data_IF_507345359381
#
_entry.id   IF_507345359381
#
_cell.length_a   1.000
_cell.length_b   1.000
_cell.length_c   1.000
_cell.angle_alpha   90.00
_cell.angle_beta   90.00
_cell.angle_gamma   90.00
#
_symmetry.space_group_name_H-M   'P 1'
#
loop_
_entity.id
_entity.type
_entity.pdbx_description
1 polymer ?
#
# COMPACT_ATOMS: atom_id res chain seq x y z
N UNK A 1 -2.27 -30.70 16.20
CA UNK A 1 -2.38 -29.66 16.50
C UNK A 1 -3.37 -28.74 15.22
N UNK A 2 -4.76 -28.44 14.68
CA UNK A 2 -4.89 -27.82 13.34
C UNK A 2 -4.88 -26.45 13.10
N UNK A 3 -3.67 -26.34 12.14
CA UNK A 3 -3.24 -25.16 12.18
C UNK A 3 -3.37 -24.14 11.52
N UNK A 4 -5.43 -24.02 10.92
CA UNK A 4 -6.52 -23.17 11.56
C UNK A 4 -7.69 -23.69 11.05
N UNK A 5 -8.67 -23.62 11.57
CA UNK A 5 -10.35 -23.71 10.85
C UNK A 5 -10.81 -23.48 9.99
N UNK A 6 -11.03 -21.44 10.23
CA UNK A 6 -11.25 -20.58 9.32
C UNK A 6 -10.17 -19.62 8.35
N UNK A 7 -10.12 -19.61 7.53
CA UNK A 7 -9.02 -18.98 6.56
C UNK A 7 -9.70 -17.71 5.56
N UNK A 8 -8.77 -16.11 6.35
CA UNK A 8 -8.89 -15.53 4.56
C UNK A 8 -8.11 -15.45 3.53
N UNK A 9 -8.46 -15.75 2.79
CA UNK A 9 -7.60 -15.30 1.52
C UNK A 9 -8.01 -13.96 0.86
N UNK A 10 -6.75 -13.04 0.69
CA UNK A 10 -6.89 -11.94 -0.17
C UNK A 10 -7.00 -12.21 -1.30
N UNK A 11 -7.91 -11.55 -2.46
CA UNK A 11 -7.36 -11.70 -3.47
C UNK A 11 -7.32 -9.62 -4.19
N UNK A 12 -6.60 -10.03 -4.55
CA UNK A 12 -6.88 -8.39 -6.13
C UNK A 12 -6.47 -8.73 -7.50
N UNK A 13 -7.73 -8.60 -7.78
CA UNK A 13 -7.96 -8.95 -9.47
C UNK A 13 -7.27 -7.56 -10.24
N UNK A 14 -6.93 -8.18 -11.13
CA UNK A 14 -5.84 -7.38 -12.12
C UNK A 14 -6.88 -7.19 -12.61
N UNK A 15 -7.66 -5.96 -12.87
CA UNK A 15 -8.63 -5.48 -14.15
C UNK A 15 -9.46 -4.23 -13.88
N UNK A 16 -8.87 -3.46 -15.42
CA UNK A 16 -9.88 -2.86 -16.21
C UNK A 16 -10.18 -3.21 -17.39
N UNK A 17 -10.32 -4.36 -17.91
CA UNK A 17 -9.56 -4.79 -19.56
C UNK A 17 -9.58 -4.60 -20.69
N UNK A 18 -11.59 -4.07 -20.18
CA UNK A 18 -11.55 -2.96 -21.82
C UNK A 18 -10.99 -1.68 -21.94
N UNK A 19 -10.40 -1.07 -21.08
CA UNK A 19 -10.27 0.46 -20.98
C UNK A 19 -8.95 0.20 -21.42
N UNK A 20 -8.34 -0.94 -20.77
CA UNK A 20 -6.94 -0.96 -20.89
C UNK A 20 -5.87 -1.08 -22.44
N UNK A 21 -6.47 -1.84 -22.95
CA UNK A 21 -6.57 -2.18 -24.76
C UNK A 21 -6.26 -0.60 -25.46
N UNK A 22 -7.54 0.07 -24.85
CA UNK A 22 -7.38 1.83 -25.66
C UNK A 22 -6.35 2.95 -24.54
N UNK A 23 -5.15 2.27 -23.83
CA UNK A 23 -4.88 2.95 -23.29
C UNK A 23 -3.45 2.01 -23.73
N UNK A 24 -3.06 1.56 -24.84
CA UNK A 24 -1.59 0.46 -25.31
C UNK A 24 -1.27 -0.41 -24.31
N UNK A 25 -1.82 -0.93 -23.31
CA UNK A 25 -1.31 -1.74 -22.47
C UNK A 25 -1.39 -3.55 -23.40
N UNK A 26 -0.62 -4.17 -23.77
CA UNK A 26 -0.44 -5.60 -23.67
C UNK A 26 -1.99 -6.43 -22.50
N UNK A 27 -2.85 -6.20 -23.49
CA UNK A 27 -4.65 -6.88 -23.11
C UNK A 27 -3.86 -8.55 -23.29
N UNK A 28 -3.40 -9.51 -24.26
CA UNK A 28 -3.22 -10.67 -23.87
C UNK A 28 -2.21 -11.29 -22.73
N UNK A 29 -1.03 -10.45 -22.59
CA UNK A 29 -0.44 -10.81 -21.61
C UNK A 29 -0.79 -10.21 -20.00
N UNK A 30 -1.75 -9.01 -19.78
CA UNK A 30 -2.42 -9.25 -18.57
C UNK A 30 -3.57 -10.68 -18.73
N UNK A 31 -4.44 -10.73 -19.74
CA UNK A 31 -5.41 -11.68 -19.38
C UNK A 31 -4.62 -12.81 -19.06
N UNK A 32 -3.44 -13.27 -19.55
CA UNK A 32 -2.46 -14.49 -19.52
C UNK A 32 -2.21 -14.81 -17.99
N UNK A 33 -1.57 -13.69 -17.45
CA UNK A 33 -1.40 -13.42 -15.98
C UNK A 33 -2.77 -13.56 -15.04
N UNK A 34 -3.81 -12.78 -15.52
CA UNK A 34 -4.98 -12.86 -14.68
C UNK A 34 -5.51 -14.44 -14.86
N UNK A 35 -5.34 -15.14 -15.81
CA UNK A 35 -5.94 -17.01 -16.25
C UNK A 35 -5.08 -17.69 -15.05
N UNK A 36 -3.66 -17.24 -14.86
CA UNK A 36 -3.24 -17.91 -14.31
C UNK A 36 -3.08 -17.55 -12.94
N UNK A 37 -3.54 -16.44 -12.29
CA UNK A 37 -3.62 -16.10 -10.86
C UNK A 37 -5.11 -16.74 -10.35
N UNK A 38 -5.73 -16.68 -11.21
CA UNK A 38 -6.96 -17.32 -10.53
C UNK A 38 -7.20 -18.98 -11.06
N UNK A 39 -6.06 -19.69 -11.50
CA UNK A 39 -5.99 -21.15 -11.44
C UNK A 39 -5.20 -21.56 -10.04
N UNK A 40 -4.00 -20.56 -9.47
CA UNK A 40 -3.16 -20.71 -8.70
C UNK A 40 -4.13 -20.71 -7.37
N UNK A 41 -5.27 -19.35 -7.53
CA UNK A 41 -6.01 -19.16 -6.37
C UNK A 41 -7.17 -19.99 -6.61
N UNK A 42 -7.49 -20.88 -7.34
CA UNK A 42 -8.49 -22.30 -7.28
C UNK A 42 -7.77 -23.60 -6.68
N UNK A 43 -6.15 -23.92 -7.05
CA UNK A 43 -5.58 -24.74 -6.32
C UNK A 43 -5.76 -24.59 -4.93
N UNK A 44 -5.16 -22.94 -4.05
CA UNK A 44 -5.40 -22.95 -3.16
C UNK A 44 -6.72 -22.98 -2.06
N UNK A 45 -8.10 -22.69 -2.96
CA UNK A 45 -8.65 -23.36 -2.08
C UNK A 45 -9.99 -24.48 -2.42
N UNK A 46 -8.94 -25.46 -3.40
CA UNK A 46 -9.20 -26.64 -3.31
C UNK A 46 -8.34 -27.09 -2.27
N UNK A 47 -7.23 -27.03 -2.24
CA UNK A 47 -6.34 -27.41 -0.74
C UNK A 47 -6.79 -27.47 0.39
N UNK A 48 -7.35 -26.15 0.66
CA UNK A 48 -8.33 -25.93 2.12
C UNK A 48 -9.18 -26.68 2.01
N UNK A 49 -10.09 -27.07 0.59
CA UNK A 49 -11.56 -27.38 1.17
C UNK A 49 -11.27 -29.00 1.31
N UNK A 50 -10.28 -29.61 0.65
CA UNK A 50 -9.42 -30.89 0.70
C UNK A 50 -9.53 -31.13 2.41
N UNK A 51 -8.55 -30.05 2.72
CA UNK A 51 -8.41 -30.56 4.59
C UNK A 51 -9.90 -29.96 5.38
N UNK A 52 -10.83 -29.72 4.98
CA UNK A 52 -12.23 -29.10 5.97
C UNK A 52 -11.94 -28.23 6.65
N UNK A 53 -10.94 -26.99 5.95
CA UNK A 53 -10.85 -25.62 6.47
C UNK A 53 -11.92 -24.75 5.58
N UNK A 54 -12.75 -24.12 6.27
CA UNK A 54 -13.37 -22.82 6.38
C UNK A 54 -12.77 -21.93 5.26
N UNK A 55 -12.95 -21.36 4.25
CA UNK A 55 -12.47 -20.18 3.49
C UNK A 55 -13.16 -18.73 3.27
N UNK A 56 -12.76 -17.91 3.39
CA UNK A 56 -13.65 -16.57 2.77
C UNK A 56 -12.63 -15.92 1.72
N UNK A 57 -12.68 -16.05 0.51
CA UNK A 57 -12.07 -15.03 -0.54
C UNK A 57 -12.58 -13.61 -0.62
N UNK A 58 -11.33 -12.93 -0.28
CA UNK A 58 -11.86 -11.26 0.21
C UNK A 58 -11.15 -10.57 -0.97
N UNK A 59 -11.81 -9.51 -1.56
CA UNK A 59 -11.34 -8.64 -2.41
C UNK A 59 -10.50 -7.83 -1.60
N UNK A 60 -9.93 -6.71 -1.98
CA UNK A 60 -9.30 -5.67 -0.97
C UNK A 60 -10.64 -4.59 -0.44
N UNK A 61 -11.84 -4.84 -1.14
CA UNK A 61 -12.50 -3.68 0.03
C UNK A 61 -13.12 -4.61 0.84
N UNK A 62 -13.28 -5.66 0.89
CA UNK A 62 -13.96 -6.93 1.37
C UNK A 62 -12.94 -7.39 3.00
N UNK A 63 -11.63 -6.91 2.57
CA UNK A 63 -10.77 -7.14 3.66
C UNK A 63 -11.00 -5.86 5.08
N UNK A 64 -12.13 -6.68 5.80
CA UNK A 64 -12.39 -5.93 6.39
C UNK A 64 -12.19 -6.33 8.44
N UNK A 65 -12.17 -5.58 9.34
CA UNK A 65 -11.55 -5.96 9.99
C UNK A 65 -12.35 -7.03 10.91
N UNK A 66 -13.90 -7.40 10.38
CA UNK A 66 -14.67 -8.60 10.90
C UNK A 66 -14.22 -9.70 10.29
N UNK A 67 -13.79 -9.87 8.88
CA UNK A 67 -13.08 -10.57 8.07
C UNK A 67 -11.87 -11.40 9.06
N UNK A 68 -11.13 -10.54 9.32
CA UNK A 68 -9.92 -10.76 9.94
C UNK A 68 -10.04 -11.45 11.21
N UNK A 69 -10.58 -11.07 12.10
CA UNK A 69 -11.35 -11.52 13.17
C UNK A 69 -12.40 -12.77 13.12
N UNK A 70 -13.05 -13.44 12.26
CA UNK A 70 -13.23 -14.32 12.27
C UNK A 70 -12.66 -15.30 11.76
N UNK A 71 -11.44 -15.05 10.98
CA UNK A 71 -10.14 -16.03 10.19
C UNK A 71 -9.43 -16.65 11.37
N UNK A 72 -9.02 -17.91 11.30
CA UNK A 72 -7.61 -18.13 12.77
C UNK A 72 -6.50 -17.73 12.13
N UNK A 73 -6.64 -17.17 10.38
CA UNK A 73 -5.06 -17.42 9.46
C UNK A 73 -5.87 -16.36 8.51
N UNK A 74 -4.71 -15.50 7.84
CA UNK A 74 -4.68 -15.08 6.69
C UNK A 74 -3.89 -15.07 5.43
N UNK A 75 -4.29 -15.66 4.35
CA UNK A 75 -3.44 -16.13 3.20
C UNK A 75 -3.31 -14.49 2.32
N UNK A 76 -2.28 -14.22 1.79
CA UNK A 76 -2.50 -12.93 0.44
C UNK A 76 -1.78 -13.98 -0.43
N UNK A 77 -2.96 -14.01 -1.07
CA UNK A 77 -2.88 -14.82 -2.80
C UNK A 77 -2.34 -13.92 -3.66
N UNK A 78 -1.39 -13.70 -3.56
CA UNK A 78 -0.59 -12.48 -4.75
C UNK A 78 0.81 -12.05 -4.78
N UNK A 79 0.88 -10.99 -5.19
CA UNK A 79 2.31 -10.45 -4.74
C UNK A 79 2.29 -9.66 -3.90
N UNK A 80 4.04 -8.99 -3.12
CA UNK A 80 4.09 -8.80 -1.96
C UNK A 80 3.31 -7.26 -1.72
N UNK A 81 2.50 -6.72 -2.82
CA UNK A 81 1.44 -5.72 -2.44
C UNK A 81 0.21 -6.44 -1.83
N UNK A 82 -0.18 -7.78 -2.18
CA UNK A 82 -1.01 -7.79 -1.63
C UNK A 82 -1.19 -8.47 -0.07
N UNK A 83 0.16 -9.29 -0.09
CA UNK A 83 1.47 -9.20 1.34
C UNK A 83 1.11 -7.97 2.22
N UNK A 84 1.54 -7.22 1.61
CA UNK A 84 1.63 -5.69 2.73
C UNK A 84 0.42 -5.01 2.94
N UNK A 85 -0.68 -5.22 2.18
CA UNK A 85 -2.06 -4.80 2.05
C UNK A 85 -2.97 -5.74 3.86
N UNK A 86 -2.64 -7.05 3.32
CA UNK A 86 -2.78 -8.03 4.36
C UNK A 86 -2.31 -7.55 5.80
N UNK A 87 -1.08 -7.47 5.81
CA UNK A 87 -0.46 -6.80 7.03
C UNK A 87 -0.63 -5.84 7.56
N UNK A 88 -1.07 -4.81 7.02
CA UNK A 88 -1.30 -3.22 6.99
C UNK A 88 -2.26 -3.18 8.25
N UNK A 89 -3.58 -4.27 8.24
CA UNK A 89 -4.49 -4.22 8.80
C UNK A 89 -4.60 -5.34 9.93
N UNK A 90 -3.79 -6.13 10.00
CA UNK A 90 -3.49 -7.61 11.24
C UNK A 90 -2.79 -6.49 12.16
N UNK A 91 -3.74 -6.95 13.40
CA UNK A 91 -3.53 -5.75 14.52
C UNK A 91 -2.90 -7.24 15.92
N UNK A 92 -3.37 -8.66 15.60
CA UNK A 92 -3.11 -9.27 16.75
C UNK A 92 -1.49 -9.88 16.17
N UNK A 93 -0.51 -10.44 16.86
CA UNK A 93 0.37 -11.07 16.92
C UNK A 93 -0.05 -12.24 17.06
N UNK A 94 -1.06 -13.08 17.57
CA UNK A 94 -1.49 -14.35 17.35
C UNK A 94 -2.13 -14.19 15.71
N UNK A 95 -2.77 -13.92 15.14
CA UNK A 95 -2.88 -14.00 13.80
C UNK A 95 -1.64 -14.11 12.62
N UNK A 96 -1.32 -15.24 12.42
CA UNK A 96 -0.26 -16.11 10.95
C UNK A 96 -0.64 -15.13 9.66
N UNK A 97 0.01 -14.88 9.00
CA UNK A 97 -0.22 -14.35 7.91
C UNK A 97 0.60 -14.87 6.82
N UNK A 98 0.54 -15.44 5.61
CA UNK A 98 1.08 -16.84 4.83
C UNK A 98 0.99 -15.79 3.48
N UNK A 99 1.99 -15.56 2.99
CA UNK A 99 2.08 -15.06 1.20
C UNK A 99 2.21 -16.26 0.63
N UNK A 100 1.10 -16.44 -0.77
CA UNK A 100 1.45 -17.45 -1.56
C UNK A 100 1.56 -16.40 -2.92
N UNK A 101 2.61 -16.56 -3.50
CA UNK A 101 2.53 -15.77 -4.79
C UNK A 101 1.65 -16.80 -6.25
N UNK A 102 1.23 -16.47 -6.53
CA UNK A 102 -0.22 -16.75 -7.35
C UNK A 102 0.15 -15.97 -8.93
N UNK A 103 1.39 -15.18 -9.04
CA UNK A 103 1.87 -14.94 -10.44
C UNK A 103 3.05 -15.04 -10.57
N UNK A 104 3.90 -16.27 -10.21
CA UNK A 104 5.16 -16.60 -10.69
C UNK A 104 6.10 -16.45 -11.62
N UNK A 105 5.61 -16.45 -12.69
CA UNK A 105 6.27 -16.05 -13.72
C UNK A 105 6.65 -14.38 -14.01
N UNK A 106 6.29 -13.68 -13.33
CA UNK A 106 6.20 -12.28 -13.57
C UNK A 106 7.02 -11.50 -11.92
N UNK A 107 6.91 -12.26 -11.05
CA UNK A 107 7.41 -11.60 -10.13
C UNK A 107 8.25 -12.20 -8.82
N UNK A 108 9.37 -11.80 -8.47
CA UNK A 108 9.94 -12.82 -7.85
C UNK A 108 9.66 -13.22 -5.78
N UNK A 109 7.99 -11.79 -5.57
CA UNK A 109 7.43 -12.41 -4.52
C UNK A 109 8.45 -12.34 -2.89
N UNK A 110 9.23 -11.38 -2.91
CA UNK A 110 10.05 -11.52 -1.60
C UNK A 110 9.95 -11.69 -0.15
N UNK A 111 8.23 -11.56 0.15
CA UNK A 111 7.26 -12.02 0.93
C UNK A 111 6.38 -12.89 1.20
N UNK A 112 6.55 -13.64 0.03
CA UNK A 112 5.42 -15.13 -0.51
C UNK A 112 6.04 -16.24 -0.28
N UNK A 113 5.90 -17.34 0.36
CA UNK A 113 6.75 -18.73 0.26
C UNK A 113 7.29 -19.05 -0.96
N UNK A 114 7.25 -18.70 -2.30
CA UNK A 114 7.08 -19.24 -3.46
C UNK A 114 7.76 -17.99 -4.22
N UNK A 115 9.33 -18.16 -4.48
CA UNK A 115 9.69 -17.36 -5.69
C UNK A 115 9.57 -17.50 -7.39
N UNK A 116 9.13 -19.07 -7.84
CA UNK A 116 9.10 -19.39 -8.91
C UNK A 116 7.95 -20.64 -8.50
N UNK A 117 6.97 -20.69 -8.40
CA UNK A 117 5.51 -21.93 -8.72
C UNK A 117 6.04 -22.62 -9.77
N UNK A 118 6.47 -24.15 -9.50
CA UNK A 118 5.26 -24.76 -9.85
C UNK A 118 3.99 -25.69 -9.43
N UNK A 119 2.55 -26.47 -9.52
CA UNK A 119 1.96 -26.62 -8.65
C UNK A 119 2.64 -27.40 -7.94
N UNK A 120 3.25 -28.42 -7.95
CA UNK A 120 3.85 -29.54 -7.37
C UNK A 120 4.57 -28.79 -6.06
N UNK A 121 5.13 -27.69 -6.17
CA UNK A 121 5.64 -26.70 -4.79
C UNK A 121 4.86 -26.01 -4.09
N UNK A 122 3.28 -25.88 -4.50
CA UNK A 122 2.36 -25.52 -3.49
C UNK A 122 1.88 -26.74 -3.07
N UNK A 123 1.82 -27.71 -3.79
CA UNK A 123 0.92 -28.86 -2.71
C UNK A 123 1.95 -29.45 -1.52
N UNK A 124 3.39 -29.46 -1.99
CA UNK A 124 4.52 -29.44 -0.72
C UNK A 124 4.45 -28.64 0.15
N UNK A 125 4.15 -27.52 -0.28
CA UNK A 125 4.50 -26.06 1.08
C UNK A 125 3.18 -26.48 1.69
N UNK A 126 2.13 -26.72 1.12
CA UNK A 126 0.87 -26.69 2.13
C UNK A 126 0.95 -28.45 3.17
N UNK A 127 1.37 -29.09 2.34
CA UNK A 127 1.40 -30.51 3.38
C UNK A 127 2.54 -30.20 4.50
N UNK A 128 3.86 -30.00 4.20
CA UNK A 128 4.45 -29.14 5.12
C UNK A 128 3.46 -28.10 5.80
N UNK A 129 2.98 -27.02 5.81
CA UNK A 129 2.50 -26.03 6.43
C UNK A 129 1.66 -26.48 7.34
N UNK A 130 0.31 -27.41 6.92
CA UNK A 130 -0.29 -28.30 7.68
C UNK A 130 0.40 -29.85 8.60
N UNK A 131 1.23 -30.02 8.29
CA UNK A 131 1.74 -30.72 8.98
C UNK A 131 3.07 -30.35 10.29
N UNK A 132 3.03 -29.04 10.38
CA UNK A 132 3.44 -28.12 11.29
C UNK A 132 4.75 -27.89 11.04
N UNK A 133 5.44 -28.55 9.30
CA UNK A 133 7.07 -28.48 9.13
C UNK A 133 7.35 -26.78 8.83
N UNK A 134 7.25 -25.99 9.91
CA UNK A 134 7.52 -24.68 9.29
C UNK A 134 7.85 -23.76 10.47
N UNK A 135 8.70 -22.88 10.41
CA UNK A 135 9.33 -21.98 11.28
C UNK A 135 8.66 -21.00 11.37
N UNK A 136 8.34 -19.77 12.51
CA UNK A 136 7.63 -18.60 12.96
C UNK A 136 8.78 -17.46 12.40
N UNK A 137 8.38 -16.33 11.69
CA UNK A 137 8.98 -15.73 11.50
C UNK A 137 8.31 -14.35 12.09
N UNK A 138 8.44 -13.75 12.63
CA UNK A 138 8.17 -12.29 13.08
C UNK A 138 9.10 -11.42 12.34
N UNK A 139 8.06 -10.37 12.13
CA UNK A 139 8.14 -9.12 11.64
C UNK A 139 7.90 -8.15 12.03
N UNK A 140 8.58 -7.30 12.44
CA UNK A 140 8.74 -5.90 13.21
C UNK A 140 7.90 -4.95 12.29
N UNK A 141 6.78 -4.19 12.93
CA UNK A 141 6.14 -3.31 12.02
C UNK A 141 6.43 -2.07 12.68
N UNK A 142 6.15 -0.86 11.87
CA UNK A 142 6.00 0.64 12.57
C UNK A 142 5.04 1.03 12.63
N UNK A 143 4.65 1.22 13.90
CA UNK A 143 3.26 2.19 14.50
C UNK A 143 3.37 3.39 14.38
N UNK A 144 2.68 4.33 13.38
CA UNK A 144 2.51 5.81 13.55
C UNK A 144 1.09 6.04 14.52
N UNK A 145 1.91 7.03 14.81
CA UNK A 145 0.96 8.00 15.85
C UNK A 145 1.07 9.41 15.60
N UNK A 146 -0.02 10.61 15.07
CA UNK A 146 -0.26 11.95 14.84
C UNK A 146 -0.65 12.70 16.20
N UNK A 147 0.07 14.04 16.10
CA UNK A 147 -0.11 14.60 17.31
C UNK A 147 -0.67 16.26 17.10
N UNK A 148 -1.89 16.78 17.22
CA UNK A 148 -1.60 18.09 16.74
C UNK A 148 -3.28 18.54 15.95
N UNK A 149 -3.59 19.34 15.15
CA UNK A 149 -4.51 20.00 15.22
C UNK A 149 -5.25 18.73 14.06
N UNK A 150 -4.96 18.77 12.90
CA UNK A 150 -4.98 17.95 12.37
C UNK A 150 -5.25 15.94 12.13
N UNK A 151 -5.01 15.88 13.72
CA UNK A 151 -4.54 14.50 14.22
C UNK A 151 -5.94 13.39 13.65
N UNK A 152 -6.85 13.52 13.51
CA UNK A 152 -8.09 13.17 13.49
C UNK A 152 -8.23 13.16 11.91
N UNK A 153 -7.96 14.18 10.62
CA UNK A 153 -8.09 14.10 9.65
C UNK A 153 -8.29 12.91 8.58
N UNK A 154 -9.15 12.64 7.66
CA UNK A 154 -9.68 11.76 7.10
C UNK A 154 -8.17 11.12 6.23
N UNK A 155 -7.59 10.27 6.05
CA UNK A 155 -6.52 9.81 5.46
C UNK A 155 -6.99 10.14 3.84
N UNK A 156 -6.36 10.55 2.49
CA UNK A 156 -6.48 10.63 1.40
C UNK A 156 -5.45 9.79 0.73
N UNK A 157 -5.97 8.36 -0.01
CA UNK A 157 -5.31 8.32 -0.59
C UNK A 157 -4.55 8.77 -2.11
N UNK A 158 -3.22 8.56 -2.22
CA UNK A 158 -2.31 9.44 -3.07
C UNK A 158 -2.86 8.88 -4.48
N UNK A 159 -3.65 8.14 -5.02
CA UNK A 159 -4.66 7.86 -5.95
C UNK A 159 -5.52 8.60 -6.33
N UNK A 160 -5.65 8.92 -5.27
CA UNK A 160 -7.54 10.15 -5.17
C UNK A 160 -6.96 11.26 -5.91
N UNK A 161 -5.45 11.64 -4.79
CA UNK A 161 -4.83 13.43 -5.52
C UNK A 161 -4.90 13.74 -6.43
N UNK A 162 -4.26 12.74 -7.57
CA UNK A 162 -3.62 12.88 -8.86
C UNK A 162 -5.35 13.23 -9.37
N UNK A 163 -6.45 12.87 -9.22
CA UNK A 163 -7.89 12.93 -9.52
C UNK A 163 -8.32 14.60 -9.69
N UNK A 164 -7.87 15.12 -7.96
CA UNK A 164 -8.47 15.93 -7.37
C UNK A 164 -8.31 16.87 -7.72
N UNK A 165 -6.94 17.50 -8.12
CA UNK A 165 -6.07 18.62 -8.62
C UNK A 165 -5.68 18.64 -10.22
N UNK A 166 -6.52 19.00 -11.26
CA UNK A 166 -5.90 19.02 -12.22
C UNK A 166 -4.28 19.56 -12.42
N UNK A 167 -3.99 20.73 -11.71
CA UNK A 167 -2.62 21.03 -11.60
C UNK A 167 -1.29 19.85 -11.71
N UNK A 168 -1.78 18.84 -11.08
CA UNK A 168 -0.60 17.74 -10.82
C UNK A 168 -1.27 16.52 -11.98
N UNK A 169 -1.29 16.67 -13.08
CA UNK A 169 -1.34 16.49 -14.27
C UNK A 169 -0.64 16.81 -15.26
N UNK A 170 0.71 16.10 -15.13
CA UNK A 170 1.79 16.66 -15.77
C UNK A 170 1.72 16.29 -17.11
N UNK A 171 0.53 15.69 -17.78
CA UNK A 171 0.16 15.20 -19.06
C UNK A 171 -0.41 15.82 -19.90
N UNK A 172 -0.72 17.23 -19.01
CA UNK A 172 -1.88 18.44 -20.09
C UNK A 172 -1.63 19.83 -19.88
N UNK A 173 -0.20 20.07 -19.20
CA UNK A 173 0.78 20.84 -19.09
C UNK A 173 1.58 21.05 -20.20
N UNK A 174 2.04 19.97 -20.94
CA UNK A 174 2.07 20.17 -22.61
C UNK A 174 1.26 20.66 -23.72
N UNK A 175 0.33 20.68 -23.44
CA UNK A 175 -1.02 21.23 -24.63
C UNK A 175 -1.44 22.44 -24.12
N UNK A 176 -0.96 23.25 -22.86
CA UNK A 176 -1.21 24.97 -22.64
C UNK A 176 -0.73 25.97 -23.54
N UNK A 177 0.56 25.33 -23.63
CA UNK A 177 1.64 25.97 -24.77
C UNK A 177 1.24 26.02 -26.12
N UNK A 178 0.73 24.62 -26.76
CA UNK A 178 -0.28 25.07 -28.28
C UNK A 178 -1.58 25.59 -27.90
N UNK A 179 -2.44 25.78 -27.44
CA UNK A 179 -3.38 26.35 -27.34
C UNK A 179 -3.61 27.91 -26.87
N UNK A 180 -2.76 28.47 -26.83
CA UNK A 180 -2.35 29.51 -26.79
C UNK A 180 -2.18 30.43 -28.43
N UNK A 181 -1.83 29.36 -29.24
CA UNK A 181 -2.08 29.76 -30.65
C UNK A 181 -3.64 29.81 -31.59
N UNK A 182 -4.71 29.07 -30.93
CA UNK A 182 -5.50 29.12 -31.78
C UNK A 182 -7.11 29.64 -31.08
N UNK A 183 -7.36 30.09 -30.21
CA UNK A 183 -8.45 30.33 -29.90
C UNK A 183 -8.22 32.34 -29.33
N UNK A 184 -7.93 32.83 -30.56
CA UNK A 184 -8.93 34.22 -30.53
C UNK A 184 -10.24 33.70 -31.26
N UNK A 185 -11.58 33.44 -30.47
CA UNK A 185 -12.32 33.83 -31.22
C UNK A 185 -13.85 33.05 -29.57
N UNK A 186 -14.19 34.68 -29.24
CA UNK A 186 -15.58 34.54 -29.38
C UNK A 186 -16.43 34.19 -28.30
N UNK A 187 -16.65 35.22 -26.96
CA UNK A 187 -18.13 35.04 -25.83
C UNK A 187 -18.15 33.91 -25.67
N UNK A 188 -19.44 33.49 -23.80
CA UNK A 188 -19.87 34.66 -23.38
C UNK A 188 -19.84 33.82 -21.46
N UNK A 189 -20.32 34.54 -20.64
CA UNK A 189 -20.31 33.56 -19.30
C UNK A 189 -21.87 33.52 -18.93
N UNK A 190 -21.91 32.39 -18.26
CA UNK A 190 -23.35 31.49 -17.65
C UNK A 190 -23.09 31.42 -16.22
N UNK A 191 -24.03 32.02 -15.38
CA UNK A 191 -24.11 31.58 -14.01
C UNK A 191 -24.82 30.57 -13.16
N UNK A 192 -24.74 30.08 -12.18
CA UNK A 192 -25.99 29.57 -11.28
C UNK A 192 -25.84 28.48 -10.51
N UNK A 193 -25.12 27.89 -9.83
CA UNK A 193 -26.19 27.10 -8.64
C UNK A 193 -25.61 27.23 -7.01
N UNK A 194 -26.39 27.88 -6.51
CA UNK A 194 -26.05 27.82 -4.81
C UNK A 194 -26.67 26.97 -4.14
N UNK A 195 -26.58 26.74 -2.52
CA UNK A 195 -27.39 25.99 -1.62
C UNK A 195 -26.84 24.89 -1.35
N UNK A 196 -26.26 24.80 -0.47
CA UNK A 196 -26.00 24.06 0.84
C UNK A 196 -25.28 24.52 2.20
N UNK A 197 -26.35 24.12 3.49
CA UNK A 197 -26.35 24.88 4.67
C UNK A 197 -25.12 24.63 5.34
N UNK A 198 -24.56 26.16 5.86
CA UNK A 198 -23.47 26.23 6.37
C UNK A 198 -23.25 26.83 8.10
N UNK A 199 -24.63 26.22 8.65
CA UNK A 199 -24.91 27.21 9.81
C UNK A 199 -24.80 26.48 11.28
N UNK A 200 -24.31 25.09 10.90
CA UNK A 200 -24.46 24.28 12.08
C UNK A 200 -22.75 23.70 12.78
N UNK A 201 -21.62 24.06 12.15
CA UNK A 201 -20.45 23.99 12.99
C UNK A 201 -19.56 24.87 14.08
N UNK A 202 -20.15 25.75 14.28
CA UNK A 202 -19.55 27.06 15.16
C UNK A 202 -19.75 26.90 16.63
N UNK A 203 -20.70 26.13 17.09
CA UNK A 203 -21.50 26.69 18.37
C UNK A 203 -20.71 25.31 19.34
N UNK A 204 -19.89 24.55 18.79
CA UNK A 204 -18.89 23.27 19.65
C UNK A 204 -17.87 23.03 20.36
N UNK A 205 -17.30 25.21 19.58
CA UNK A 205 -16.29 25.13 20.18
C UNK A 205 -15.23 26.45 21.57
N UNK A 206 -16.96 26.81 22.39
CA UNK A 206 -17.05 27.57 23.53
C UNK A 206 -17.11 27.20 24.85
N UNK A 207 -17.08 25.45 24.65
CA UNK A 207 -17.22 25.39 26.53
C UNK A 207 -15.72 23.87 27.04
N UNK A 208 -14.88 24.51 26.41
CA UNK A 208 -13.51 23.71 27.71
C UNK A 208 -12.08 24.24 27.25
N UNK A 209 -12.42 25.36 28.16
CA UNK A 209 -10.77 26.22 28.22
C UNK A 209 -10.73 25.78 30.28
N UNK A 210 -9.82 24.85 30.16
CA UNK A 210 -9.31 24.40 31.59
C UNK A 210 -8.71 22.84 32.51
N UNK A 211 -9.04 22.49 31.56
CA UNK A 211 -8.17 21.26 31.90
C UNK A 211 -7.14 20.83 30.53
N UNK A 212 -6.01 20.56 31.19
CA UNK A 212 -4.85 20.73 30.59
C UNK A 212 -4.63 20.05 29.01
N UNK A 213 -4.00 20.69 28.68
CA UNK A 213 -4.30 21.10 26.97
C UNK A 213 -3.03 19.74 26.71
N UNK A 214 -4.29 18.40 26.42
CA UNK A 214 -3.61 17.12 25.97
C UNK A 214 -3.53 17.91 24.42
N UNK A 215 -2.66 17.60 23.45
CA UNK A 215 -3.03 17.98 22.05
C UNK A 215 -3.52 16.75 21.59
N UNK A 216 -4.69 16.81 20.48
CA UNK A 216 -5.00 15.67 20.23
C UNK A 216 -3.83 14.62 19.40
N UNK A 217 -4.30 13.35 19.57
CA UNK A 217 -3.67 12.42 19.39
C UNK A 217 -4.20 11.49 18.70
N UNK A 218 -3.74 10.64 17.65
CA UNK A 218 -3.91 9.84 17.13
C UNK A 218 -3.15 8.64 16.79
N UNK A 219 -3.50 7.43 17.02
CA UNK A 219 -2.65 6.34 16.21
C UNK A 219 -3.43 5.74 15.42
N UNK A 220 -2.60 5.65 14.19
CA UNK A 220 -3.03 4.94 12.63
C UNK A 220 -3.47 3.46 12.87
N UNK A 221 -4.61 3.42 12.67
CA UNK A 221 -5.24 1.97 12.50
C UNK A 221 -4.58 1.11 11.63
N UNK A 222 -3.12 1.99 10.61
CA UNK A 222 -2.78 0.95 10.12
C UNK A 222 -0.88 0.62 10.64
N UNK A 223 -0.16 -0.65 10.05
CA UNK A 223 0.76 -0.49 10.72
C UNK A 223 1.91 -1.08 9.74
N UNK A 224 3.12 0.22 9.52
CA UNK A 224 3.80 -0.54 8.19
C UNK A 224 4.96 -1.25 8.53
N UNK A 225 4.65 -2.17 7.63
CA UNK A 225 5.89 -3.84 7.06
C UNK A 225 6.65 -3.04 6.57
N UNK A 226 6.77 -2.52 5.62
CA UNK A 226 7.84 -1.82 5.08
C UNK A 226 8.37 -0.46 5.38
N UNK A 227 7.91 0.76 5.02
CA UNK A 227 8.58 1.91 5.71
C UNK A 227 7.36 2.62 5.28
N UNK A 228 7.92 4.00 5.86
CA UNK A 228 6.79 5.10 6.28
C UNK A 228 7.72 6.19 5.78
N UNK A 229 7.09 6.95 4.66
CA UNK A 229 7.63 8.02 4.13
C UNK A 229 7.05 9.67 4.95
N UNK A 230 7.44 10.77 5.13
CA UNK A 230 7.08 11.53 5.68
C UNK A 230 7.76 12.66 5.15
N UNK A 231 6.94 13.61 4.04
CA UNK A 231 7.44 14.95 3.22
C UNK A 231 6.70 15.72 3.03
N UNK A 232 6.38 16.78 1.86
CA UNK A 232 5.73 17.63 1.33
C UNK A 232 5.09 16.30 0.08
N UNK A 233 4.14 17.05 -0.28
CA UNK A 233 3.20 15.98 -0.99
C UNK A 233 3.54 16.38 -3.21
N UNK A 234 3.90 17.74 -2.61
CA UNK A 234 4.43 18.12 -4.13
C UNK A 234 6.11 18.27 -4.36
N UNK A 235 6.37 17.64 -5.16
CA UNK A 235 7.25 17.25 -5.67
C UNK A 235 8.64 18.18 -5.50
N UNK A 236 8.58 19.36 -6.04
CA UNK A 236 9.35 20.84 -6.13
C UNK A 236 8.85 21.65 -4.63
N UNK A 237 8.85 21.13 -3.73
CA UNK A 237 8.32 22.16 -2.45
C UNK A 237 9.89 20.95 -1.46
N UNK A 238 10.62 21.99 -0.62
CA UNK A 238 11.11 20.86 0.19
C UNK A 238 10.99 21.12 1.42
N UNK A 239 10.81 19.67 1.99
CA UNK A 239 10.51 19.74 3.43
C UNK A 239 10.99 19.71 4.79
N UNK A 240 10.95 20.89 5.37
CA UNK A 240 11.96 20.88 6.91
C UNK A 240 10.86 20.52 7.99
N UNK A 241 12.08 19.64 9.15
CA UNK A 241 11.03 18.78 9.75
C UNK A 241 12.61 19.19 11.10
N UNK A 242 11.94 19.19 12.44
CA UNK A 242 12.93 18.73 13.51
C UNK A 242 12.51 17.05 13.76
N UNK A 243 13.68 16.58 13.66
CA UNK A 243 13.75 15.35 13.99
C UNK A 243 14.52 15.15 15.79
N UNK A 244 13.38 14.20 16.38
CA UNK A 244 14.18 13.68 17.44
C UNK A 244 13.81 12.27 17.83
N UNK A 245 14.89 11.55 18.81
CA UNK A 245 15.34 10.29 18.85
C UNK A 245 15.09 10.05 19.97
N UNK A 246 13.83 9.38 20.26
CA UNK A 246 13.82 8.95 21.94
C UNK A 246 13.76 10.45 22.90
N UNK A 247 14.53 10.70 24.22
CA UNK A 247 14.82 11.89 25.08
C UNK A 247 15.46 12.78 24.64
N UNK A 248 16.27 12.62 23.25
CA UNK A 248 17.46 13.11 22.59
C UNK A 248 17.30 14.48 21.95
N UNK A 249 18.40 15.54 21.87
CA UNK A 249 18.42 16.37 20.92
C UNK A 249 17.43 16.88 19.94
N UNK A 250 16.49 17.93 19.79
CA UNK A 250 16.10 17.95 18.71
C UNK A 250 17.02 18.60 17.12
N UNK A 251 16.69 17.86 15.80
CA UNK A 251 18.11 18.38 15.25
C UNK A 251 17.08 18.91 14.08
N UNK A 252 17.36 19.90 13.22
CA UNK A 252 16.59 20.65 12.41
C UNK A 252 17.42 19.89 11.03
N UNK A 253 16.17 19.51 10.34
CA UNK A 253 16.43 19.15 8.91
C UNK A 253 15.68 19.77 7.65
N UNK A 254 16.44 19.40 6.70
CA UNK A 254 15.80 19.92 5.16
C UNK A 254 16.29 19.16 4.19
N UNK A 255 15.55 18.43 3.50
CA UNK A 255 15.51 17.32 2.22
C UNK A 255 13.81 17.08 1.86
N UNK A 256 13.88 16.34 0.68
CA UNK A 256 12.44 15.85 0.32
C UNK A 256 11.78 15.28 0.77
N UNK A 257 12.23 14.71 2.49
CA UNK A 257 11.58 14.50 3.33
C UNK A 257 12.95 12.90 4.33
N UNK A 258 11.75 12.13 4.82
CA UNK A 258 11.95 11.54 5.54
C UNK A 258 11.37 9.48 5.58
N UNK A 259 12.13 9.09 5.28
CA UNK A 259 11.51 7.40 4.91
C UNK A 259 12.59 6.79 6.10
N UNK A 260 11.48 6.34 6.71
CA UNK A 260 11.90 5.27 8.28
C UNK A 260 11.33 3.62 7.69
N UNK A 261 12.23 2.81 7.88
CA UNK A 261 12.50 1.25 7.00
C UNK A 261 12.92 0.36 7.88
N UNK A 262 11.87 -0.48 7.97
CA UNK A 262 12.31 -2.12 9.05
C UNK A 262 13.30 -2.76 8.45
N UNK A 263 13.67 -3.61 8.78
CA UNK A 263 14.56 -4.78 8.43
C UNK A 263 13.83 -5.67 7.09
N UNK A 264 12.34 -5.55 7.31
CA UNK A 264 11.39 -6.04 5.75
C UNK A 264 11.54 -5.35 4.82
N UNK A 265 11.55 -3.91 4.84
CA UNK A 265 11.39 -3.25 4.13
C UNK A 265 12.84 -2.43 3.50
N UNK A 266 14.20 -3.05 4.14
CA UNK A 266 15.22 -2.71 3.81
C UNK A 266 15.74 -2.96 2.58
N UNK A 267 14.92 -4.00 1.78
CA UNK A 267 15.11 -4.75 0.56
C UNK A 267 13.99 -4.00 -0.66
N UNK A 268 13.29 -3.35 -0.52
CA UNK A 268 12.03 -2.47 -1.28
C UNK A 268 12.64 -0.66 -0.91
N UNK A 269 11.93 0.09 -1.01
CA UNK A 269 12.56 1.46 -1.28
C UNK A 269 13.44 2.04 -0.89
N UNK A 270 13.98 1.73 0.74
CA UNK A 270 15.17 2.10 1.14
C UNK A 270 16.44 1.24 0.19
N UNK A 271 16.33 0.45 -0.16
CA UNK A 271 17.20 -0.03 -1.19
C UNK A 271 17.31 0.54 -2.89
N UNK A 272 16.12 0.80 -2.91
CA UNK A 272 16.06 1.56 -4.44
C UNK A 272 16.18 3.28 -4.23
N UNK A 273 16.23 3.78 -2.92
CA UNK A 273 16.85 5.29 -2.96
C UNK A 273 18.51 5.31 -2.37
N UNK A 274 19.20 3.73 -1.77
CA UNK A 274 20.41 4.04 -1.81
C UNK A 274 21.36 3.15 -2.74
N UNK A 275 20.88 2.37 -3.63
CA UNK A 275 21.56 1.47 -4.88
C UNK A 275 22.31 2.26 -5.76
N UNK A 276 23.57 2.50 -6.03
CA UNK A 276 23.99 2.49 -6.88
C UNK A 276 24.01 1.35 -8.25
N UNK A 277 23.71 1.68 -9.17
CA UNK A 277 23.50 1.53 -10.76
C UNK A 277 25.05 0.90 -10.68
N UNK A 278 25.01 -0.38 -11.65
CA UNK A 278 26.53 -0.52 -12.42
C UNK A 278 27.34 0.57 -13.25
N UNK A 279 26.72 0.90 -14.01
CA UNK A 279 26.43 2.29 -14.49
C UNK A 279 27.59 2.90 -13.81
N UNK A 280 26.82 3.89 -12.51
CA UNK A 280 27.30 4.77 -11.77
C UNK A 280 28.51 4.24 -11.27
N UNK A 281 28.59 3.08 -11.13
CA UNK A 281 29.67 2.72 -9.72
C UNK A 281 30.75 2.67 -11.40
N UNK A 282 30.52 2.05 -12.70
CA UNK A 282 31.87 2.49 -13.90
C UNK A 282 32.25 3.53 -13.43
N UNK A 283 31.31 4.35 -14.28
CA UNK A 283 31.61 6.09 -14.40
C UNK A 283 32.44 6.26 -12.87
N UNK A 284 32.17 6.09 -11.47
CA UNK A 284 32.62 6.35 -10.57
C UNK A 284 34.20 5.82 -10.53
N UNK A 285 34.64 5.16 -11.01
CA UNK A 285 35.66 4.00 -11.14
C UNK A 285 36.95 4.56 -12.13
N UNK A 286 36.20 5.06 -13.10
CA UNK A 286 36.51 5.93 -14.42
C UNK A 286 37.33 6.98 -14.11
N UNK A 287 36.48 7.77 -12.89
CA UNK A 287 36.96 9.33 -12.46
C UNK A 287 38.11 9.25 -11.34
N UNK A 288 38.94 8.17 -11.04
CA UNK A 288 39.76 7.57 -9.80
C UNK A 288 40.76 6.87 -10.72
N UNK A 289 40.36 6.50 -11.54
CA UNK A 289 42.09 6.14 -12.25
C UNK A 289 42.40 7.61 -13.54
#
# INVERSE_FOLDING_TARGET
MRFARNTVLIDIPVYVFLQLRERGSDYDRLKERHDVHHHFLGLICDELAKRNIDYKVCQRWDYTPEAINWADAVFAAGGDGTFLLAASRIRSQSKPLIGVNTDPSSSEGFLCLTKKLSEQFLFDAFERLFNGEFKWLWRQRIRVTLTGQNAYDAPMELHDQQLMYPEYRWAEHVREQEDARFRSHVLKPATDCSSLDMSNREEVFLSSELDGLVEPSNVLPFLALNDVYIGESLSSRVSYYELQIDSGPMVKQKSSGITLCTGTGSTSWYFNINKMTEQCLKDLLHIGM
#
